data_IF_116832975758
#
_entry.id   IF_116832975758
#
_cell.length_a   1.000
_cell.length_b   1.000
_cell.length_c   1.000
_cell.angle_alpha   90.00
_cell.angle_beta   90.00
_cell.angle_gamma   90.00
#
_symmetry.space_group_name_H-M   'P 1'
#
loop_
_entity.id
_entity.type
_entity.pdbx_description
1 polymer ?
#
# COMPACT_ATOMS: atom_id res chain seq x y z
N UNK A 1 35.82 -2.05 6.12
CA UNK A 1 34.65 -2.50 6.06
C UNK A 1 34.13 -0.76 6.32
N UNK A 2 33.54 -0.33 5.41
CA UNK A 2 32.67 0.85 6.24
C UNK A 2 31.22 0.57 6.82
N UNK A 3 31.19 0.96 8.28
CA UNK A 3 30.28 0.65 9.05
C UNK A 3 29.05 1.48 8.23
N UNK A 4 27.92 0.39 7.92
CA UNK A 4 27.09 0.45 7.26
C UNK A 4 26.32 1.46 8.06
N UNK A 5 26.00 2.17 7.81
CA UNK A 5 24.66 3.59 8.50
C UNK A 5 23.42 2.71 9.30
N UNK A 6 22.78 3.21 10.23
CA UNK A 6 21.83 3.08 11.20
C UNK A 6 20.23 2.83 10.43
N UNK A 7 19.86 1.95 10.28
CA UNK A 7 17.98 2.33 9.67
C UNK A 7 17.34 3.66 10.44
N UNK A 8 17.45 3.98 9.39
CA UNK A 8 16.39 5.96 10.12
C UNK A 8 14.98 5.06 10.12
N UNK A 9 14.42 5.15 11.55
CA UNK A 9 13.08 5.21 11.10
C UNK A 9 12.21 6.31 10.93
N UNK A 10 11.57 6.35 9.76
CA UNK A 10 10.69 7.68 9.39
C UNK A 10 8.78 7.33 9.75
N UNK A 11 8.07 8.37 10.07
CA UNK A 11 7.05 8.12 10.42
C UNK A 11 6.21 9.25 9.97
N UNK A 12 5.34 8.86 8.88
CA UNK A 12 4.29 9.97 8.46
C UNK A 12 2.55 9.68 9.03
N UNK A 13 2.40 11.17 8.31
CA UNK A 13 0.96 11.73 8.22
C UNK A 13 0.69 12.27 6.70
N UNK A 14 -1.06 12.00 6.46
CA UNK A 14 -1.81 12.67 5.49
C UNK A 14 -2.46 13.82 5.39
N UNK A 15 -1.77 14.88 4.89
CA UNK A 15 -2.65 15.98 4.88
C UNK A 15 -3.58 16.13 3.81
N UNK A 16 -4.91 15.80 3.95
CA UNK A 16 -5.78 15.72 3.05
C UNK A 16 -6.26 16.90 2.48
N UNK A 17 -6.78 16.95 0.77
CA UNK A 17 -7.62 18.01 0.74
C UNK A 17 -8.72 17.69 -0.16
N UNK A 18 -9.76 17.82 -0.24
CA UNK A 18 -11.30 17.70 -0.39
C UNK A 18 -11.05 18.16 -1.87
N UNK A 19 -11.50 17.80 -3.15
CA UNK A 19 -11.22 18.30 -4.58
C UNK A 19 -12.52 19.29 -4.61
N UNK A 20 -13.42 18.57 -3.98
CA UNK A 20 -15.29 19.42 -4.06
C UNK A 20 -15.53 18.63 -5.14
N UNK A 21 -15.45 16.92 -5.93
CA UNK A 21 -15.80 16.67 -6.87
C UNK A 21 -16.38 14.95 -5.57
N UNK A 22 -17.70 14.75 -6.07
CA UNK A 22 -18.62 13.62 -5.65
C UNK A 22 -18.71 12.79 -6.39
N UNK A 23 -18.87 11.23 -6.28
CA UNK A 23 -19.33 10.57 -6.79
C UNK A 23 -20.32 9.56 -6.44
N UNK A 24 -21.80 9.55 -7.41
CA UNK A 24 -23.00 9.33 -6.36
C UNK A 24 -23.34 7.94 -7.34
N UNK A 25 -22.50 7.80 -8.41
CA UNK A 25 -22.90 6.11 -9.25
C UNK A 25 -21.47 6.02 -10.37
N UNK A 26 -21.48 4.90 -11.24
CA UNK A 26 -20.57 4.30 -12.03
C UNK A 26 -20.17 5.45 -13.16
N UNK A 27 -21.57 6.42 -13.86
CA UNK A 27 -20.77 7.18 -14.63
C UNK A 27 -19.99 7.96 -14.31
N UNK A 28 -20.22 8.93 -13.10
CA UNK A 28 -19.37 9.76 -12.07
C UNK A 28 -18.34 8.95 -11.59
N UNK A 29 -18.36 7.81 -11.25
CA UNK A 29 -16.90 7.72 -11.47
C UNK A 29 -15.74 7.44 -12.58
N UNK A 30 -16.72 6.58 -13.36
CA UNK A 30 -15.74 6.61 -14.88
C UNK A 30 -15.78 8.31 -15.50
N UNK A 31 -15.88 9.08 -15.10
CA UNK A 31 -16.16 10.29 -15.62
C UNK A 31 -15.12 11.38 -14.86
N UNK A 32 -14.79 11.17 -13.29
CA UNK A 32 -13.64 11.21 -12.56
C UNK A 32 -12.66 10.89 -12.49
N UNK A 33 -12.52 9.28 -13.02
CA UNK A 33 -11.45 8.58 -12.83
C UNK A 33 -10.17 9.20 -14.59
N UNK A 34 -11.67 9.64 -15.20
CA UNK A 34 -10.75 9.79 -16.62
C UNK A 34 -10.23 11.52 -16.38
N UNK A 35 -10.57 12.37 -15.97
CA UNK A 35 -10.29 13.57 -15.47
C UNK A 35 -9.90 14.34 -14.18
N UNK A 36 -9.84 13.84 -13.44
CA UNK A 36 -9.21 13.89 -11.90
C UNK A 36 -7.74 14.18 -12.20
N UNK A 37 -6.81 15.23 -11.37
CA UNK A 37 -5.75 14.31 -11.05
C UNK A 37 -5.05 13.28 -10.95
N UNK A 38 -4.06 13.19 -10.97
CA UNK A 38 -3.03 11.69 -10.59
C UNK A 38 -2.91 11.93 -8.92
N UNK A 39 -2.72 12.88 -8.15
CA UNK A 39 -2.86 13.46 -7.01
C UNK A 39 -4.02 12.63 -6.50
N UNK A 40 -5.29 12.61 -6.98
CA UNK A 40 -6.51 11.49 -6.50
C UNK A 40 -6.40 10.00 -6.72
N UNK A 41 -6.41 9.30 -7.90
CA UNK A 41 -6.07 8.56 -7.81
C UNK A 41 -4.94 7.68 -7.08
N UNK A 42 -3.69 8.29 -6.69
CA UNK A 42 -2.80 7.99 -5.89
C UNK A 42 -3.41 7.70 -4.59
N UNK A 43 -4.14 9.02 -4.30
CA UNK A 43 -4.86 8.52 -2.59
C UNK A 43 -5.79 7.31 -2.57
N UNK A 44 -6.60 7.44 -3.63
CA UNK A 44 -7.68 6.26 -3.58
C UNK A 44 -7.22 4.67 -3.48
N UNK A 45 -6.19 4.97 -4.84
CA UNK A 45 -5.48 3.45 -4.87
C UNK A 45 -4.65 3.32 -4.32
N UNK A 46 -3.82 4.02 -3.40
CA UNK A 46 -2.25 3.95 -2.65
C UNK A 46 -2.09 4.31 -1.34
N UNK A 47 -2.23 5.50 -0.80
CA UNK A 47 -1.79 6.04 0.06
C UNK A 47 -3.12 5.67 1.33
N UNK A 48 -4.97 5.63 0.48
CA UNK A 48 -5.91 5.03 1.25
C UNK A 48 -5.27 4.15 2.41
N UNK A 49 -4.25 2.95 2.19
CA UNK A 49 -3.76 2.48 2.70
C UNK A 49 -3.39 2.37 4.73
N UNK A 50 -3.42 4.04 4.25
CA UNK A 50 -2.79 4.90 5.87
C UNK A 50 -3.89 4.64 6.62
N UNK A 51 -5.19 4.50 6.46
CA UNK A 51 -6.75 5.35 6.55
C UNK A 51 -7.32 3.95 7.53
N UNK A 52 -7.57 4.48 8.74
CA UNK A 52 -7.74 3.67 9.77
C UNK A 52 -9.38 2.57 9.52
N UNK A 53 -10.37 3.01 8.77
CA UNK A 53 -11.04 1.78 8.08
C UNK A 53 -10.59 0.82 7.43
N UNK A 54 -9.41 0.68 6.88
CA UNK A 54 -8.85 -0.90 6.60
C UNK A 54 -8.18 -1.60 7.43
N UNK A 55 -8.69 -1.75 8.80
CA UNK A 55 -8.28 -2.45 9.87
C UNK A 55 -9.24 -3.79 9.57
N UNK A 56 -10.21 -3.77 9.00
CA UNK A 56 -10.93 -5.24 8.96
C UNK A 56 -11.09 -5.94 7.15
N UNK A 57 -9.90 -5.22 6.36
CA UNK A 57 -9.30 -6.01 5.42
C UNK A 57 -10.44 -6.40 4.88
N UNK A 58 -11.05 -5.97 4.05
CA UNK A 58 -12.18 -6.52 2.60
C UNK A 58 -11.52 -5.45 1.67
N UNK A 59 -10.66 -4.82 0.91
CA UNK A 59 -10.50 -4.22 0.04
C UNK A 59 -9.23 -3.21 0.22
N UNK A 60 -8.23 -3.28 -0.60
CA UNK A 60 -6.92 -3.01 -0.80
C UNK A 60 -7.31 -1.14 -1.19
N UNK A 61 -8.01 -1.38 -1.68
CA UNK A 61 -8.09 0.27 -2.15
C UNK A 61 -9.56 1.07 -1.70
N UNK A 62 -9.42 2.18 -2.05
CA UNK A 62 -10.73 2.86 -1.54
C UNK A 62 -11.72 2.50 -2.94
N UNK A 63 -11.49 2.65 -4.15
CA UNK A 63 -12.99 2.74 -5.28
C UNK A 63 -12.87 1.41 -5.06
N UNK A 64 -12.56 0.26 -5.04
CA UNK A 64 -13.32 -1.17 -4.26
C UNK A 64 -13.90 -1.49 -3.55
N UNK A 65 -13.40 -0.98 -2.30
CA UNK A 65 -14.13 -0.66 -0.78
C UNK A 65 -15.74 0.45 -1.75
N UNK A 66 -15.29 1.45 -2.12
CA UNK A 66 -17.26 2.18 -2.50
C UNK A 66 -17.78 1.54 -3.45
N UNK A 67 -17.24 0.73 -4.89
CA UNK A 67 -17.98 0.43 -5.45
C UNK A 67 -18.94 -1.15 -5.10
N UNK A 68 -18.12 -2.12 -3.75
CA UNK A 68 -18.38 -3.00 -3.44
C UNK A 68 -19.24 -2.61 -2.33
N UNK A 69 -19.43 -1.24 -1.63
CA UNK A 69 -20.14 -1.37 -0.26
C UNK A 69 -21.61 0.21 -0.54
N UNK A 70 -20.34 1.09 -1.72
CA UNK A 70 -21.22 2.48 -1.79
C UNK A 70 -22.36 2.20 -2.68
N UNK A 71 -21.93 1.64 -3.92
CA UNK A 71 -22.34 1.04 -5.62
C UNK A 71 -23.13 -0.08 -5.65
N UNK A 72 -22.73 -0.77 -4.72
CA UNK A 72 -23.36 -2.32 -4.44
C UNK A 72 -23.22 -3.14 -5.55
N UNK A 73 -21.98 -2.95 -6.38
CA UNK A 73 -21.44 -3.59 -7.43
C UNK A 73 -20.34 -4.20 -6.89
N UNK A 74 -20.41 -5.44 -6.54
CA UNK A 74 -19.31 -6.78 -6.29
C UNK A 74 -18.67 -7.02 -7.05
N UNK A 75 -18.94 -7.60 -8.35
CA UNK A 75 -17.88 -7.70 -9.28
C UNK A 75 -17.43 -6.55 -9.52
N UNK A 76 -17.40 -5.42 -10.08
CA UNK A 76 -15.85 -4.15 -9.99
C UNK A 76 -15.36 -4.29 -9.16
N UNK A 77 -16.09 -3.93 -7.69
CA UNK A 77 -15.12 -4.41 -6.40
C UNK A 77 -14.15 -5.38 -6.40
N UNK A 78 -14.38 -6.70 -6.63
CA UNK A 78 -13.57 -7.43 -6.97
C UNK A 78 -12.32 -7.19 -7.53
N UNK A 79 -13.19 -6.59 -8.92
CA UNK A 79 -11.96 -6.47 -10.11
C UNK A 79 -11.33 -5.58 -9.47
N UNK A 80 -11.71 -4.01 -8.90
CA UNK A 80 -10.63 -3.18 -8.44
C UNK A 80 -9.76 -3.46 -7.35
N UNK A 81 -10.07 -4.50 -6.76
CA UNK A 81 -8.98 -5.20 -5.69
C UNK A 81 -7.95 -5.56 -6.12
N UNK A 82 -8.55 -6.25 -6.93
CA UNK A 82 -7.27 -7.50 -7.81
C UNK A 82 -6.12 -6.06 -8.43
N UNK A 83 -6.32 -4.98 -9.02
CA UNK A 83 -5.60 -4.05 -9.23
C UNK A 83 -4.10 -3.52 -8.36
N UNK A 84 -3.24 -3.92 -8.56
CA UNK A 84 -1.92 -3.69 -7.89
C UNK A 84 -1.44 -2.33 -8.71
N UNK A 85 -1.69 -1.22 -7.98
CA UNK A 85 -0.94 -0.22 -8.34
C UNK A 85 0.13 0.57 -8.90
N UNK A 86 0.96 -0.65 -7.73
CA UNK A 86 2.50 -0.22 -8.21
C UNK A 86 3.12 -1.57 -9.16
N UNK A 87 2.06 -2.15 -9.90
CA UNK A 87 2.42 -2.83 -10.90
C UNK A 87 2.40 -1.91 -12.33
N UNK A 88 2.14 -0.75 -11.92
CA UNK A 88 2.21 -0.44 -13.97
C UNK A 88 3.58 0.73 -13.58
N UNK A 89 3.88 1.37 -14.32
CA UNK A 89 5.08 2.10 -14.66
C UNK A 89 5.00 3.22 -14.28
N UNK A 90 3.82 3.64 -14.55
CA UNK A 90 3.35 5.11 -14.32
C UNK A 90 1.76 5.22 -13.99
N UNK A 91 1.17 6.67 -13.74
CA UNK A 91 -0.26 7.22 -12.82
C UNK A 91 -1.41 6.94 -14.14
N UNK A 92 -1.00 7.19 -15.31
CA UNK A 92 -1.13 7.37 -16.11
C UNK A 92 -1.80 5.55 -16.97
N UNK A 93 -1.01 5.05 -16.98
CA UNK A 93 -1.20 3.30 -17.05
C UNK A 93 -2.03 2.82 -15.99
N UNK A 94 -1.63 3.05 -14.86
CA UNK A 94 -2.57 2.53 -13.83
C UNK A 94 -4.66 3.61 -14.30
N UNK A 95 -4.54 4.80 -14.49
CA UNK A 95 -5.38 5.11 -14.88
C UNK A 95 -6.62 4.78 -16.32
N UNK A 96 -5.49 4.16 -17.29
CA UNK A 96 -6.08 3.34 -18.55
C UNK A 96 -6.48 1.82 -18.04
N UNK A 97 -5.54 1.59 -16.84
CA UNK A 97 -6.36 0.06 -16.71
C UNK A 97 -7.81 0.26 -15.98
N UNK A 98 -7.34 0.97 -14.90
CA UNK A 98 -8.97 2.08 -13.95
C UNK A 98 -10.30 1.98 -14.96
N UNK A 99 -10.16 3.05 -16.18
CA UNK A 99 -10.38 3.26 -17.06
C UNK A 99 -11.21 2.17 -18.03
N UNK A 100 -10.26 1.47 -18.54
CA UNK A 100 -10.93 0.15 -19.20
C UNK A 100 -11.64 -0.72 -18.42
N UNK A 101 -11.19 -0.92 -17.31
CA UNK A 101 -12.31 -2.00 -16.53
C UNK A 101 -13.69 -1.12 -15.95
N UNK A 102 -14.16 0.14 -16.26
CA UNK A 102 -15.27 0.77 -15.53
C UNK A 102 -15.86 0.48 -16.98
N UNK A 103 -15.30 1.02 -18.52
CA UNK A 103 -15.98 1.39 -19.59
C UNK A 103 -16.61 -0.48 -19.61
N UNK A 104 -16.01 -1.39 -19.96
CA UNK A 104 -16.18 -3.09 -20.04
C UNK A 104 -17.75 -3.28 -18.97
N UNK A 105 -17.22 -2.53 -17.80
CA UNK A 105 -18.43 -2.53 -16.63
C UNK A 105 -19.64 -1.90 -16.94
N UNK A 106 -19.55 -0.78 -17.46
CA UNK A 106 -20.55 0.19 -18.05
C UNK A 106 -21.50 -0.35 -19.34
N UNK A 107 -20.34 -1.09 -20.40
CA UNK A 107 -20.73 -1.40 -21.79
C UNK A 107 -22.02 -2.99 -20.91
N UNK A 108 -21.57 -3.64 -20.03
CA UNK A 108 -22.33 -4.36 -19.73
C UNK A 108 -23.61 -4.42 -19.18
N UNK A 109 -24.22 -3.02 -18.50
CA UNK A 109 -24.81 -2.84 -17.64
C UNK A 109 -26.55 -2.65 -18.31
N UNK A 110 -27.25 -2.54 -18.10
CA UNK A 110 -28.91 -2.59 -18.56
C UNK A 110 -29.39 -1.08 -17.82
N UNK A 111 -29.09 -1.15 -17.00
CA UNK A 111 -29.30 0.01 -15.93
C UNK A 111 -27.39 0.79 -15.36
N UNK A 112 -27.36 1.89 -15.11
CA UNK A 112 -26.52 2.77 -14.03
C UNK A 112 -26.75 2.54 -12.72
N UNK A 113 -25.94 1.83 -11.94
CA UNK A 113 -26.39 1.74 -10.41
C UNK A 113 -25.73 2.90 -9.88
N UNK A 114 -26.74 3.54 -8.47
CA UNK A 114 -26.45 4.31 -8.10
C UNK A 114 -26.28 3.76 -6.38
N UNK A 115 -25.15 5.06 -5.69
CA UNK A 115 -25.62 4.99 -4.21
C UNK A 115 -26.48 5.30 -3.50
N UNK A 116 -26.26 4.74 -2.59
CA UNK A 116 -27.53 5.57 -1.55
C UNK A 116 -27.18 6.71 -1.08
N UNK A 117 -28.22 7.90 -0.82
CA UNK A 117 -28.04 9.13 -0.11
C UNK A 117 -27.04 9.07 0.98
N UNK A 118 -25.66 9.27 1.29
CA UNK A 118 -24.98 9.26 2.29
C UNK A 118 -23.48 8.62 1.99
N UNK A 119 -24.02 7.69 1.28
CA UNK A 119 -23.03 7.01 0.55
C UNK A 119 -21.94 7.15 -0.91
N UNK A 120 -21.83 8.33 -0.75
CA UNK A 120 -20.91 9.24 -2.16
C UNK A 120 -19.78 8.62 -1.82
N UNK A 121 -19.03 8.96 -2.95
CA UNK A 121 -17.76 8.50 -3.34
C UNK A 121 -16.92 10.28 -3.31
N UNK A 122 -16.38 10.57 -1.90
CA UNK A 122 -15.71 11.89 -1.83
C UNK A 122 -13.95 11.81 -2.80
N UNK A 123 -13.88 12.06 -3.75
CA UNK A 123 -12.85 12.69 -4.10
C UNK A 123 -11.67 13.53 -3.83
N UNK A 124 -10.89 12.46 -3.05
CA UNK A 124 -9.48 13.62 -1.98
C UNK A 124 -8.20 13.28 -2.73
N UNK A 125 -7.83 14.49 -2.41
CA UNK A 125 -6.26 14.52 -2.83
C UNK A 125 -5.27 14.09 -1.54
N UNK A 126 -4.02 13.68 -1.13
CA UNK A 126 -3.54 13.62 -0.10
C UNK A 126 -1.86 14.17 -0.58
N UNK A 127 -1.30 14.66 0.49
CA UNK A 127 0.52 15.03 0.58
C UNK A 127 0.72 14.58 2.23
N UNK A 128 1.93 13.73 1.66
CA UNK A 128 2.87 12.88 2.85
C UNK A 128 3.58 14.37 3.25
N UNK A 129 3.15 14.18 4.41
CA UNK A 129 4.77 14.51 5.32
C UNK A 129 4.80 13.45 6.14
N UNK A 130 6.32 13.68 5.31
CA UNK A 130 7.63 12.52 6.57
C UNK A 130 8.37 13.26 7.35
N UNK A 131 8.10 12.78 8.56
CA UNK A 131 8.98 13.34 9.81
C UNK A 131 10.36 12.06 10.12
N UNK A 132 11.33 12.52 10.68
CA UNK A 132 12.16 11.72 11.51
C UNK A 132 11.69 11.84 12.71
N UNK A 133 12.36 10.61 13.33
CA UNK A 133 11.70 9.61 14.68
C UNK A 133 12.72 10.05 15.76
N UNK A 134 13.66 10.32 14.94
CA UNK A 134 15.14 10.20 15.57
C UNK A 134 15.40 8.91 16.00
N UNK A 135 14.76 7.64 15.94
CA UNK A 135 14.97 6.44 16.25
C UNK A 135 15.79 5.93 15.01
N UNK A 136 17.24 5.12 15.67
CA UNK A 136 18.17 4.74 14.86
C UNK A 136 18.64 2.90 15.25
N UNK A 137 18.05 2.38 13.72
CA UNK A 137 18.12 0.91 14.00
C UNK A 137 19.80 0.24 13.91
N UNK A 138 20.69 0.13 14.59
CA UNK A 138 21.88 -0.23 14.01
C UNK A 138 22.08 -1.66 13.38
N UNK A 139 21.55 -2.56 13.44
CA UNK A 139 21.47 -3.98 12.89
C UNK A 139 20.43 -4.78 12.39
N UNK A 140 20.47 -5.62 11.62
CA UNK A 140 19.21 -6.49 11.44
C UNK A 140 18.24 -6.95 12.72
N UNK A 141 19.54 -7.88 13.77
CA UNK A 141 18.95 -8.25 14.59
C UNK A 141 17.90 -6.79 15.20
N UNK A 142 18.40 -5.63 15.80
CA UNK A 142 17.64 -5.06 16.37
C UNK A 142 16.60 -4.40 15.49
N UNK A 143 16.23 -4.58 14.26
CA UNK A 143 15.22 -4.09 13.38
C UNK A 143 13.82 -5.15 13.77
N UNK A 144 14.23 -6.68 13.66
CA UNK A 144 13.61 -7.89 14.04
C UNK A 144 12.99 -7.00 15.28
N UNK A 145 13.24 -6.89 16.40
CA UNK A 145 13.24 -6.39 17.50
C UNK A 145 11.64 -5.04 17.75
N UNK A 146 12.91 -4.03 16.65
CA UNK A 146 11.83 -2.98 17.02
C UNK A 146 11.02 -3.00 15.36
N UNK A 147 10.51 -3.47 14.84
CA UNK A 147 9.45 -3.98 14.13
C UNK A 147 7.99 -4.19 15.00
N UNK A 148 7.99 -5.01 16.18
CA UNK A 148 7.23 -5.50 16.95
C UNK A 148 6.24 -3.92 17.49
N UNK A 149 7.42 -3.26 17.89
CA UNK A 149 6.95 -2.20 18.72
C UNK A 149 6.62 -0.46 17.87
N UNK A 150 7.10 -0.80 16.16
CA UNK A 150 7.33 0.20 15.19
C UNK A 150 5.71 0.52 15.08
N UNK A 151 5.51 1.90 14.66
CA UNK A 151 3.80 2.48 14.43
C UNK A 151 3.53 2.21 12.98
N UNK A 152 2.52 1.55 12.65
CA UNK A 152 1.71 1.07 10.95
C UNK A 152 2.35 2.15 10.38
N UNK A 153 1.64 3.43 10.48
CA UNK A 153 2.26 4.43 10.15
C UNK A 153 3.82 4.89 9.27
N UNK A 154 4.99 3.94 9.80
CA UNK A 154 6.51 3.70 9.61
C UNK A 154 6.18 2.50 8.44
N UNK A 155 5.42 1.72 8.95
CA UNK A 155 5.43 0.44 8.40
C UNK A 155 5.06 0.87 6.63
N UNK A 156 3.73 1.74 6.88
CA UNK A 156 3.33 2.50 5.10
C UNK A 156 4.09 3.22 4.53
N UNK A 157 5.38 3.97 5.45
CA UNK A 157 5.95 4.93 5.07
C UNK A 157 7.40 4.18 4.59
N UNK A 158 7.78 3.25 4.94
CA UNK A 158 9.05 2.08 4.60
C UNK A 158 8.43 1.20 3.51
N UNK A 159 7.43 0.72 3.64
CA UNK A 159 6.97 -0.26 2.45
C UNK A 159 6.10 0.48 1.35
N UNK A 160 4.99 0.71 1.32
CA UNK A 160 4.14 1.48 0.50
C UNK A 160 4.57 2.87 -0.50
N UNK A 161 4.80 3.73 0.35
CA UNK A 161 5.71 5.33 0.15
C UNK A 161 7.34 4.92 -0.67
N UNK A 162 7.76 3.60 0.11
CA UNK A 162 9.10 3.65 -0.24
C UNK A 162 9.23 3.26 -1.57
N UNK A 163 8.01 2.26 -1.93
CA UNK A 163 7.60 1.36 -3.22
C UNK A 163 7.69 2.73 -4.31
N UNK A 164 6.31 3.56 -3.95
CA UNK A 164 6.45 4.79 -4.71
C UNK A 164 7.26 5.42 -5.17
N UNK A 165 8.13 5.83 -4.07
CA UNK A 165 9.50 6.86 -4.16
C UNK A 165 10.61 5.54 -5.51
N UNK A 166 10.41 4.61 -5.36
CA UNK A 166 11.08 3.93 -6.05
C UNK A 166 10.57 3.44 -7.55
N UNK A 167 9.22 4.04 -7.62
CA UNK A 167 8.86 2.98 -8.94
C UNK A 167 8.20 1.70 -8.89
N UNK A 168 7.90 0.96 -7.67
CA UNK A 168 7.50 0.11 -6.97
C UNK A 168 8.54 -1.28 -7.37
N UNK A 169 9.74 -0.69 -7.11
CA UNK A 169 11.11 -1.55 -6.89
C UNK A 169 11.56 -2.22 -6.08
N UNK A 170 11.64 -1.52 -5.14
CA UNK A 170 12.09 -2.26 -3.34
C UNK A 170 11.41 -1.24 -2.75
N UNK A 171 11.03 -1.74 -1.53
CA UNK A 171 10.72 -1.10 0.11
C UNK A 171 12.50 -0.76 0.63
N UNK A 172 12.52 0.43 1.41
CA UNK A 172 13.67 0.74 2.73
C UNK A 172 14.18 -0.42 3.27
N UNK A 173 13.51 -1.38 3.71
CA UNK A 173 13.75 -2.49 4.58
C UNK A 173 14.56 -3.45 3.95
N UNK A 174 14.50 -3.62 2.46
CA UNK A 174 14.83 -4.94 1.94
C UNK A 174 16.23 -3.83 1.50
N UNK A 175 16.63 -2.80 0.77
CA UNK A 175 17.71 -2.04 0.39
C UNK A 175 18.39 -1.42 1.57
N UNK A 176 18.02 -1.55 3.15
CA UNK A 176 19.07 -1.81 3.62
C UNK A 176 19.55 -2.91 3.96
N UNK A 177 18.67 -3.71 4.28
CA UNK A 177 18.96 -5.45 4.51
C UNK A 177 20.38 -5.70 3.54
N UNK A 178 20.06 -5.23 2.38
CA UNK A 178 21.48 -5.82 1.25
C UNK A 178 22.32 -4.80 1.72
N UNK A 179 22.38 -3.14 2.03
CA UNK A 179 23.53 -2.81 2.02
C UNK A 179 23.90 -3.47 3.93
N UNK A 180 23.23 -3.94 4.61
CA UNK A 180 24.18 -4.47 5.41
C UNK A 180 24.76 -5.88 5.23
N UNK A 181 24.91 -6.01 4.02
CA UNK A 181 24.85 -7.62 3.52
C UNK A 181 24.16 -8.71 4.34
N UNK A 182 23.10 -8.41 5.38
CA UNK A 182 22.34 -9.47 5.12
C UNK A 182 21.74 -10.55 4.48
N UNK A 183 21.32 -11.84 5.30
CA UNK A 183 20.84 -13.12 4.66
C UNK A 183 19.66 -12.54 3.25
N UNK A 184 21.02 -13.32 2.19
CA UNK A 184 19.91 -12.88 0.77
C UNK A 184 18.77 -13.62 1.00
N UNK A 185 18.22 -14.73 1.47
CA UNK A 185 17.37 -15.28 1.93
C UNK A 185 15.76 -14.96 2.61
N UNK A 186 16.36 -13.90 3.27
CA UNK A 186 15.62 -12.66 4.24
C UNK A 186 14.88 -11.86 3.50
N UNK A 187 15.75 -11.50 2.39
CA UNK A 187 15.71 -10.00 1.53
C UNK A 187 14.48 -10.74 0.37
N UNK A 188 14.53 -11.81 -0.19
CA UNK A 188 14.20 -12.21 -1.08
C UNK A 188 12.61 -12.51 -0.58
N UNK A 189 12.45 -12.88 0.65
CA UNK A 189 11.18 -13.24 1.54
C UNK A 189 10.67 -12.20 1.48
N UNK A 190 11.03 -10.87 2.36
CA UNK A 190 10.59 -9.77 2.34
C UNK A 190 10.22 -9.13 1.08
N UNK A 191 10.62 -8.89 -0.18
CA UNK A 191 10.84 -8.53 -1.46
C UNK A 191 9.28 -9.53 -1.79
N UNK A 192 9.41 -10.72 -1.66
CA UNK A 192 7.81 -11.95 -1.87
C UNK A 192 6.44 -11.17 -1.49
N UNK A 193 6.43 -10.31 -0.17
CA UNK A 193 5.25 -9.98 0.90
C UNK A 193 4.24 -9.32 -0.43
N UNK A 194 3.48 -9.83 -0.35
CA UNK A 194 1.78 -9.16 -1.02
C UNK A 194 1.88 -8.07 -0.86
N UNK A 195 2.71 -7.11 -0.33
CA UNK A 195 1.99 -6.03 0.66
C UNK A 195 0.69 -5.11 0.33
N UNK A 196 0.53 -4.73 -0.85
CA UNK A 196 -1.05 -4.36 -1.31
C UNK A 196 -1.87 -5.24 -0.95
N UNK A 197 -1.99 -6.01 -0.81
CA UNK A 197 -2.97 -7.07 -0.08
C UNK A 197 -3.38 -7.38 1.42
N UNK A 198 -2.35 -6.93 2.08
CA UNK A 198 -2.53 -7.20 3.90
C UNK A 198 -2.72 -5.20 3.98
N UNK A 199 -3.17 -5.60 5.04
CA UNK A 199 -3.40 -3.98 5.76
C UNK A 199 -2.30 -3.82 6.81
N UNK A 200 -1.74 -3.06 7.38
CA UNK A 200 -0.96 -2.10 8.24
C UNK A 200 -0.03 -3.62 8.86
N UNK A 201 -1.10 -3.84 10.33
CA UNK A 201 -0.89 -4.91 11.10
C UNK A 201 -0.29 -6.53 10.45
N UNK A 202 -1.56 -6.92 9.18
CA UNK A 202 -0.85 -8.11 8.61
C UNK A 202 0.40 -7.82 8.17
N UNK A 203 0.72 -6.91 7.47
CA UNK A 203 1.82 -6.43 6.79
C UNK A 203 3.00 -6.31 8.11
N UNK A 204 2.72 -5.91 9.50
CA UNK A 204 3.78 -5.92 10.67
C UNK A 204 4.12 -7.89 10.93
N UNK A 205 3.01 -8.44 10.49
CA UNK A 205 3.19 -9.79 10.86
C UNK A 205 3.99 -10.85 9.91
N UNK A 206 3.44 -9.91 8.58
CA UNK A 206 4.62 -10.72 7.64
C UNK A 206 5.93 -10.84 7.28
N UNK A 207 6.19 -9.46 7.87
CA UNK A 207 7.16 -9.02 7.98
C UNK A 207 8.03 -9.97 9.31
N UNK A 208 7.33 -9.54 10.43
CA UNK A 208 7.63 -10.54 11.68
C UNK A 208 8.34 -11.84 11.52
N UNK A 209 7.75 -12.44 10.77
CA UNK A 209 7.54 -14.06 10.29
C UNK A 209 8.50 -14.44 9.38
N UNK A 210 8.96 -13.27 8.52
CA UNK A 210 9.97 -13.62 7.62
C UNK A 210 11.73 -13.20 8.32
N UNK A 211 11.54 -12.57 8.82
CA UNK A 211 12.51 -12.37 10.08
C UNK A 211 12.25 -13.67 11.15
N UNK A 212 11.78 -14.35 11.85
CA UNK A 212 11.55 -15.51 12.85
C UNK A 212 12.20 -16.42 12.00
N UNK A 213 11.59 -16.91 10.55
CA UNK A 213 12.27 -18.19 9.95
C UNK A 213 13.95 -18.16 9.54
N UNK A 214 14.51 -16.55 9.22
CA UNK A 214 15.83 -16.75 8.79
C UNK A 214 16.51 -16.35 10.05
N UNK A 215 16.26 -15.77 11.22
CA UNK A 215 16.80 -15.78 12.13
C UNK A 215 16.77 -17.74 13.07
N UNK A 216 15.91 -17.90 13.12
CA UNK A 216 15.89 -19.38 13.82
C UNK A 216 16.59 -20.23 13.46
N UNK A 217 16.86 -20.01 11.58
CA UNK A 217 18.02 -21.18 11.12
C UNK A 217 19.22 -21.03 11.10
N UNK A 218 19.86 -19.58 11.68
CA UNK A 218 21.40 -19.31 11.67
C UNK A 218 21.41 -20.21 13.12
N UNK A 219 20.87 -20.21 14.06
CA UNK A 219 21.11 -20.64 15.36
C UNK A 219 21.41 -22.50 15.17
N UNK A 220 20.44 -22.86 14.30
CA UNK A 220 20.51 -23.93 13.95
C UNK A 220 21.38 -24.85 12.65
N UNK A 221 22.21 -23.22 12.19
CA UNK A 221 23.56 -23.86 11.70
C UNK A 221 24.47 -23.66 12.23
N UNK A 222 24.58 -22.46 13.12
CA UNK A 222 25.45 -22.71 14.16
C UNK A 222 26.12 -23.59 15.21
N UNK A 223 25.56 -24.66 15.56
CA UNK A 223 25.33 -25.67 16.32
C UNK A 223 26.07 -26.57 15.86
N UNK A 224 25.67 -27.34 14.69
CA UNK A 224 26.12 -28.50 13.74
C UNK A 224 28.29 -27.67 13.24
N UNK A 225 28.07 -26.76 14.05
CA UNK A 225 29.93 -26.20 13.63
C UNK A 225 30.75 -26.47 14.14
#
# INVERSE_FOLDING_TARGET
MSEVEPFVVVDCTLARCATGRVCSNLRELFEAVRSVPDTVLEHHMMRCALEDYFELNEFPNDLARWCWSGLGDHVLGEQFSLIDPYQFASLAELRSALVNVLEERLWGLERIPWCRPGLELYLVESRLVAYDTGERIPTPAALAEALERMPVRSLFYHVHEARRRTGGKTDDFSAWLERCEANPDLVAEIRSIDFYFLNLSQLRQALLQAFAHHFSDSVARGTMG
#
